data_IF_504781435804
#
_entry.id   IF_504781435804
#
_cell.length_a   1.000
_cell.length_b   1.000
_cell.length_c   1.000
_cell.angle_alpha   90.00
_cell.angle_beta   90.00
_cell.angle_gamma   90.00
#
_symmetry.space_group_name_H-M   'P 1'
#
loop_
_entity.id
_entity.type
_entity.pdbx_description
1 polymer ?
#
# COMPACT_ATOMS: atom_id res chain seq x y z
N UNK A 1 -33.00 -15.64 22.74
CA UNK A 1 -31.97 -15.96 21.61
C UNK A 1 -31.28 -14.51 21.26
N UNK A 2 -30.26 -13.84 20.80
CA UNK A 2 -29.71 -12.94 21.32
C UNK A 2 -28.86 -12.86 20.30
N UNK A 3 -28.53 -12.43 18.99
CA UNK A 3 -27.38 -13.11 18.19
C UNK A 3 -26.71 -11.24 18.16
N UNK A 4 -25.44 -11.80 19.17
CA UNK A 4 -24.55 -10.81 19.03
C UNK A 4 -23.72 -10.45 17.70
N UNK A 5 -23.61 -9.87 16.56
CA UNK A 5 -22.80 -9.85 16.08
C UNK A 5 -21.51 -9.16 16.18
N UNK A 6 -20.43 -9.92 15.81
CA UNK A 6 -19.03 -9.80 16.07
C UNK A 6 -18.26 -8.98 15.10
N UNK A 7 -18.80 -7.65 15.17
CA UNK A 7 -18.10 -6.84 13.92
C UNK A 7 -16.24 -7.37 14.42
N UNK A 8 -15.54 -8.17 14.01
CA UNK A 8 -14.03 -8.12 14.24
C UNK A 8 -13.46 -6.79 13.41
N UNK A 9 -13.12 -6.20 14.24
CA UNK A 9 -12.40 -5.00 13.67
C UNK A 9 -11.00 -5.64 13.19
N UNK A 10 -11.26 -5.52 11.44
CA UNK A 10 -9.94 -6.00 10.92
C UNK A 10 -9.26 -4.77 10.84
N UNK A 11 -8.41 -4.11 11.62
CA UNK A 11 -7.45 -3.09 11.56
C UNK A 11 -5.89 -3.64 11.13
N UNK A 12 -5.97 -4.26 10.24
CA UNK A 12 -4.88 -4.40 9.50
C UNK A 12 -4.78 -3.96 7.87
N UNK A 13 -4.03 -2.57 8.04
CA UNK A 13 -3.71 -2.40 7.00
C UNK A 13 -3.46 -0.38 7.27
N UNK A 14 -2.38 -0.76 8.35
CA UNK A 14 -1.55 1.09 7.89
C UNK A 14 -0.82 1.34 7.04
N UNK A 15 -1.54 1.60 6.16
CA UNK A 15 -1.13 1.80 4.68
C UNK A 15 -0.50 3.39 4.95
N UNK A 16 0.74 3.62 5.32
CA UNK A 16 1.42 4.67 5.76
C UNK A 16 1.49 5.49 4.53
N UNK A 17 1.26 6.94 4.93
CA UNK A 17 1.98 7.98 3.26
C UNK A 17 3.04 7.93 3.89
N UNK A 18 4.28 7.24 2.98
CA UNK A 18 5.46 6.99 3.13
C UNK A 18 6.06 8.55 2.19
N UNK A 19 6.60 9.12 3.09
CA UNK A 19 6.95 10.37 2.82
C UNK A 19 8.53 10.12 2.64
N UNK A 20 8.61 10.35 1.50
CA UNK A 20 10.13 9.99 0.78
C UNK A 20 11.35 8.87 0.97
N UNK A 21 11.92 8.08 0.14
CA UNK A 21 12.59 7.26 0.40
C UNK A 21 13.71 7.48 1.33
N UNK A 22 13.77 5.84 2.02
CA UNK A 22 14.69 5.92 2.83
C UNK A 22 15.61 4.97 1.89
N UNK A 23 16.51 5.49 1.19
CA UNK A 23 17.54 5.62 0.40
C UNK A 23 18.93 5.20 1.63
N UNK A 24 19.05 4.20 1.94
CA UNK A 24 20.56 4.05 2.31
C UNK A 24 21.37 5.17 3.52
N UNK A 25 21.57 4.67 5.00
CA UNK A 25 21.99 5.54 5.40
C UNK A 25 22.76 4.26 6.56
N UNK A 26 23.65 4.15 7.11
CA UNK A 26 24.50 3.87 8.19
C UNK A 26 24.03 3.55 9.48
N UNK A 27 23.64 2.55 10.18
CA UNK A 27 23.59 3.10 11.67
C UNK A 27 24.60 3.51 12.63
N UNK A 28 25.23 3.78 12.37
CA UNK A 28 26.03 5.29 13.13
C UNK A 28 25.82 7.15 13.49
N UNK A 29 24.95 7.63 13.42
CA UNK A 29 24.95 8.60 14.15
C UNK A 29 23.62 9.19 14.35
N UNK A 30 23.65 9.59 16.31
CA UNK A 30 22.33 9.81 16.52
C UNK A 30 22.41 11.04 16.59
N UNK A 31 21.76 12.38 16.15
CA UNK A 31 21.39 13.47 16.44
C UNK A 31 20.78 13.94 17.75
N UNK A 32 21.32 14.51 18.87
CA UNK A 32 20.86 14.84 20.16
C UNK A 32 19.64 15.88 19.48
N UNK A 33 18.42 16.29 19.59
CA UNK A 33 17.97 17.23 19.88
C UNK A 33 18.13 18.19 21.25
N UNK A 34 19.05 19.15 21.12
CA UNK A 34 19.42 20.26 21.93
C UNK A 34 18.32 21.36 21.97
N UNK A 35 17.19 21.42 22.50
CA UNK A 35 16.29 22.84 22.29
C UNK A 35 17.22 23.74 22.49
N UNK A 36 17.38 25.08 21.92
CA UNK A 36 17.15 26.74 22.37
C UNK A 36 16.38 27.16 21.40
N UNK A 37 16.13 28.33 21.97
CA UNK A 37 15.20 29.15 20.96
C UNK A 37 16.26 30.25 20.68
N UNK A 38 15.70 30.90 19.81
CA UNK A 38 15.46 32.61 20.07
C UNK A 38 14.20 32.96 18.40
N UNK A 39 13.58 33.63 19.24
CA UNK A 39 12.61 34.61 18.41
C UNK A 39 13.86 35.73 17.90
N UNK A 40 13.67 36.04 16.39
CA UNK A 40 13.19 37.32 16.01
C UNK A 40 13.40 37.67 14.29
N UNK A 41 12.40 38.47 14.20
CA UNK A 41 12.18 39.49 12.65
C UNK A 41 12.75 38.89 11.38
N UNK A 42 11.49 39.01 10.65
CA UNK A 42 11.19 39.47 9.41
C UNK A 42 12.57 39.47 7.86
N UNK A 43 11.87 38.17 7.22
CA UNK A 43 12.51 38.52 5.92
C UNK A 43 11.27 37.78 4.70
N UNK A 44 10.78 38.44 4.02
CA UNK A 44 9.60 37.78 2.88
C UNK A 44 9.71 36.47 2.21
N UNK A 45 8.63 36.22 1.64
CA UNK A 45 8.82 34.71 1.13
C UNK A 45 9.47 33.50 0.91
N UNK A 46 9.91 33.12 1.80
CA UNK A 46 10.49 31.47 1.79
C UNK A 46 9.54 30.89 1.28
N UNK A 47 9.32 30.22 -0.21
CA UNK A 47 8.86 29.13 -0.39
C UNK A 47 9.03 28.14 0.03
N UNK A 48 8.57 27.38 0.67
CA UNK A 48 9.10 25.95 1.37
C UNK A 48 9.33 24.79 0.46
N UNK A 49 10.59 24.56 0.53
CA UNK A 49 11.09 23.71 -0.51
C UNK A 49 10.10 22.50 -0.29
N UNK A 50 9.75 22.19 -2.16
CA UNK A 50 8.97 20.96 -2.12
C UNK A 50 8.89 20.00 -1.57
N UNK A 51 10.20 19.27 -1.22
CA UNK A 51 10.46 18.64 -0.34
C UNK A 51 9.60 18.60 1.39
N UNK A 52 9.90 19.87 1.82
CA UNK A 52 9.55 19.74 3.29
C UNK A 52 8.02 20.21 3.22
N UNK A 53 7.84 20.21 2.07
CA UNK A 53 5.70 20.56 2.02
C UNK A 53 5.49 18.95 2.07
N UNK A 54 6.23 18.18 1.02
CA UNK A 54 5.98 16.27 0.96
C UNK A 54 5.67 15.94 2.43
N UNK A 55 7.15 16.32 2.99
CA UNK A 55 6.94 15.79 4.97
C UNK A 55 5.70 16.40 5.15
N UNK A 56 5.40 17.37 5.46
CA UNK A 56 4.38 18.39 5.77
C UNK A 56 3.08 17.09 5.54
N UNK A 57 3.02 17.33 4.59
CA UNK A 57 1.60 16.52 4.06
C UNK A 57 1.19 15.22 4.18
N UNK A 58 2.76 14.32 4.65
CA UNK A 58 2.53 13.09 4.98
C UNK A 58 2.53 13.30 6.62
N UNK A 59 2.56 14.07 7.33
CA UNK A 59 2.41 14.08 8.54
C UNK A 59 1.08 14.54 8.97
N UNK A 60 0.96 15.57 8.43
CA UNK A 60 -0.92 16.39 8.19
C UNK A 60 -1.98 14.55 8.24
N UNK A 61 -1.39 13.94 7.09
CA UNK A 61 -2.21 12.83 6.71
C UNK A 61 -2.24 11.72 7.75
N UNK A 62 -1.03 11.40 8.37
CA UNK A 62 -1.01 10.26 9.03
C UNK A 62 -1.57 10.62 10.64
N UNK A 63 -1.82 12.20 10.68
CA UNK A 63 -2.39 12.73 12.00
C UNK A 63 -3.66 13.00 11.78
N UNK A 64 -4.67 12.47 10.47
CA UNK A 64 -6.26 12.34 9.93
C UNK A 64 -5.64 13.47 9.57
N UNK A 65 -5.75 14.13 8.98
CA UNK A 65 -5.68 15.84 8.50
C UNK A 65 -5.86 15.79 7.18
N UNK A 66 -7.07 15.35 6.79
CA UNK A 66 -6.87 14.66 5.37
C UNK A 66 -7.29 16.14 3.89
N UNK A 67 -7.80 16.75 4.68
CA UNK A 67 -8.25 17.88 3.64
C UNK A 67 -6.86 18.72 3.73
N UNK A 68 -6.10 19.55 4.85
CA UNK A 68 -5.17 19.95 4.82
C UNK A 68 -3.83 19.08 3.97
N UNK A 69 -3.93 17.82 4.21
CA UNK A 69 -2.74 16.98 3.73
C UNK A 69 -2.94 16.92 2.01
N UNK A 70 -4.24 17.02 1.29
CA UNK A 70 -4.32 17.07 0.25
C UNK A 70 -4.00 19.07 -0.20
N UNK A 71 -4.55 19.96 0.62
CA UNK A 71 -3.95 21.03 0.27
C UNK A 71 -2.18 21.26 -0.24
N UNK A 72 -1.62 20.34 0.56
CA UNK A 72 -0.72 20.46 0.82
C UNK A 72 0.22 19.78 -0.17
N UNK A 73 -0.23 18.77 -0.48
CA UNK A 73 0.24 17.68 -1.61
C UNK A 73 0.08 18.66 -3.09
N UNK A 74 -1.13 19.56 -3.46
CA UNK A 74 -1.36 20.61 -4.37
C UNK A 74 -0.15 21.58 -4.78
N UNK A 75 -0.06 22.01 -3.21
CA UNK A 75 1.27 22.80 -3.34
C UNK A 75 2.49 22.24 -3.82
N UNK A 76 2.73 20.75 -3.58
CA UNK A 76 4.13 20.12 -4.14
C UNK A 76 3.84 20.15 -5.38
N UNK A 77 2.51 20.24 -5.73
CA UNK A 77 2.65 19.41 -7.57
C UNK A 77 2.67 20.84 -8.31
N UNK A 78 1.81 21.97 -7.68
CA UNK A 78 2.52 23.34 -8.14
C UNK A 78 3.89 23.43 -8.01
N UNK A 79 4.78 23.21 -7.51
CA UNK A 79 5.98 23.61 -7.30
C UNK A 79 6.66 22.46 -8.62
N UNK A 80 6.50 21.41 -8.19
CA UNK A 80 7.07 20.18 -8.69
C UNK A 80 5.86 19.01 -9.26
N UNK A 81 5.34 19.79 -10.51
CA UNK A 81 4.10 18.72 -10.93
C UNK A 81 4.70 17.31 -11.76
N UNK A 82 5.87 16.71 -11.32
CA UNK A 82 6.19 15.20 -11.66
C UNK A 82 6.49 14.96 -10.42
N UNK A 83 5.66 14.96 -9.52
CA UNK A 83 6.05 14.57 -8.15
C UNK A 83 5.24 13.18 -7.96
N UNK A 84 5.67 12.14 -8.32
CA UNK A 84 5.14 10.75 -7.76
C UNK A 84 4.97 10.69 -6.22
N UNK A 85 5.06 10.92 -5.86
CA UNK A 85 5.01 11.38 -3.66
C UNK A 85 3.51 11.95 -3.61
N UNK A 86 3.47 13.07 -4.00
CA UNK A 86 2.40 14.11 -4.00
C UNK A 86 1.13 13.46 -5.03
N UNK A 87 0.91 12.53 -5.88
CA UNK A 87 0.30 11.83 -6.84
C UNK A 87 -0.23 11.25 -6.18
N UNK A 88 0.60 10.45 -5.74
CA UNK A 88 0.47 8.71 -4.99
C UNK A 88 -0.85 9.09 -3.65
N UNK A 89 -0.09 10.11 -3.22
CA UNK A 89 -0.89 10.51 -1.42
C UNK A 89 -1.87 11.27 -1.65
N UNK A 90 -2.11 12.04 -2.94
CA UNK A 90 -3.37 12.52 -3.10
C UNK A 90 -4.40 11.12 -3.87
N UNK A 91 -4.07 9.97 -4.63
CA UNK A 91 -4.43 9.09 -4.98
C UNK A 91 -4.80 7.96 -3.85
N UNK A 92 -4.09 8.25 -2.65
CA UNK A 92 -4.81 7.54 -1.31
C UNK A 92 -5.43 8.19 -0.24
N UNK A 93 -5.73 9.57 -0.41
CA UNK A 93 -6.90 10.63 0.08
C UNK A 93 -8.07 9.95 -0.56
N UNK A 94 -7.92 10.19 -1.64
CA UNK A 94 -9.62 10.03 -2.70
C UNK A 94 -9.79 8.74 -2.26
N UNK A 95 -9.17 7.46 -2.29
CA UNK A 95 -9.71 6.27 -1.99
C UNK A 95 -10.11 6.08 -0.56
N UNK A 96 -9.68 6.58 0.45
CA UNK A 96 -10.15 6.83 1.93
C UNK A 96 -11.33 7.77 1.88
N UNK A 97 -11.83 8.10 1.29
CA UNK A 97 -13.10 8.53 0.41
C UNK A 97 -14.04 8.39 -0.19
N UNK A 98 -13.73 6.85 -0.42
CA UNK A 98 -14.44 6.37 -1.45
C UNK A 98 -14.59 6.67 -2.86
N UNK A 99 -13.46 7.54 -3.51
CA UNK A 99 -13.81 8.24 -4.88
C UNK A 99 -12.74 7.14 -5.66
N UNK A 100 -12.95 6.22 -6.19
CA UNK A 100 -12.24 4.95 -6.71
C UNK A 100 -11.99 5.53 -7.77
N UNK A 101 -12.36 6.49 -8.80
CA UNK A 101 -12.10 6.78 -9.88
C UNK A 101 -10.74 7.89 -10.29
N UNK A 102 -11.25 8.95 -9.22
CA UNK A 102 -9.73 9.93 -8.46
C UNK A 102 -8.45 9.46 -8.12
N UNK A 103 -8.80 8.12 -7.19
CA UNK A 103 -8.16 8.01 -6.78
C UNK A 103 -6.87 7.25 -8.03
N UNK A 104 -7.84 6.40 -8.77
CA UNK A 104 -7.30 5.47 -10.15
C UNK A 104 -6.36 6.49 -11.10
N UNK A 105 -7.08 8.02 -10.96
CA UNK A 105 -6.45 8.91 -12.08
C UNK A 105 -4.99 9.70 -11.53
N UNK A 106 -5.24 9.85 -9.79
CA UNK A 106 -3.99 10.31 -9.25
C UNK A 106 -2.73 9.12 -9.00
N UNK A 107 -3.25 7.64 -8.92
CA UNK A 107 -2.04 6.88 -9.22
C UNK A 107 -1.20 6.50 -10.55
N UNK A 108 -2.74 6.67 -11.48
CA UNK A 108 -2.18 6.39 -12.73
C UNK A 108 -1.07 8.10 -13.44
N UNK A 109 -1.05 9.15 -12.61
CA UNK A 109 -0.59 10.18 -13.04
C UNK A 109 1.49 9.94 -11.95
N UNK A 110 0.92 9.20 -10.67
CA UNK A 110 2.27 9.04 -10.02
C UNK A 110 2.60 7.62 -11.12
N UNK A 111 2.18 7.12 -12.02
CA UNK A 111 2.58 5.68 -12.93
C UNK A 111 3.51 6.40 -14.29
N UNK A 112 2.80 7.80 -14.66
CA UNK A 112 3.69 8.51 -15.51
C UNK A 112 4.95 8.64 -15.49
N UNK A 113 5.01 9.34 -14.00
CA UNK A 113 6.68 9.77 -13.68
C UNK A 113 7.16 8.47 -13.55
N UNK A 114 6.77 7.08 -13.01
CA UNK A 114 7.63 6.07 -12.27
C UNK A 114 6.64 4.42 -12.35
N UNK A 115 6.91 4.00 -13.62
CA UNK A 115 5.90 2.94 -14.16
C UNK A 115 5.82 1.66 -12.85
N UNK A 116 7.09 1.74 -11.99
CA UNK A 116 6.99 0.50 -11.67
C UNK A 116 7.04 1.12 -9.99
N UNK A 117 6.48 2.46 -9.44
CA UNK A 117 5.88 2.64 -8.43
C UNK A 117 4.78 1.83 -7.76
N UNK A 118 5.44 0.62 -6.74
CA UNK A 118 5.00 -0.46 -5.88
C UNK A 118 3.52 -0.04 -5.53
N UNK A 119 3.91 1.28 -4.13
CA UNK A 119 2.51 1.59 -3.55
C UNK A 119 1.28 1.96 -4.76
N UNK A 120 1.77 2.90 -5.53
CA UNK A 120 0.73 3.45 -6.70
C UNK A 120 -0.09 2.19 -7.61
N UNK A 121 0.88 0.93 -8.05
CA UNK A 121 0.27 -0.44 -8.53
C UNK A 121 -0.89 -0.75 -7.56
N UNK A 122 -0.26 -0.97 -6.53
CA UNK A 122 -0.83 -1.72 -5.49
C UNK A 122 -1.87 -1.37 -5.12
N UNK A 123 -2.33 -0.10 -5.20
CA UNK A 123 -3.08 0.86 -4.75
C UNK A 123 -4.33 0.89 -5.69
N UNK A 124 -3.65 1.39 -7.05
CA UNK A 124 -4.51 1.27 -7.73
C UNK A 124 -5.82 -0.31 -8.22
N UNK A 125 -4.47 -1.15 -8.28
CA UNK A 125 -5.14 -2.68 -7.97
C UNK A 125 -6.82 -2.71 -6.88
N UNK A 126 -6.36 -2.24 -5.75
CA UNK A 126 -7.56 -2.23 -5.03
C UNK A 126 -9.14 -1.24 -5.29
N UNK A 127 -8.48 0.05 -5.82
CA UNK A 127 -9.44 0.54 -6.59
C UNK A 127 -9.81 0.20 -7.38
N UNK A 128 -9.49 -0.91 -8.49
CA UNK A 128 -10.03 -1.46 -9.45
C UNK A 128 -10.66 -2.60 -9.40
N UNK A 129 -10.73 -3.39 -7.97
CA UNK A 129 -11.14 -4.80 -8.02
C UNK A 129 -12.33 -5.00 -8.14
N UNK A 130 -13.14 -3.94 -8.14
CA UNK A 130 -14.76 -4.26 -8.29
C UNK A 130 -15.31 -4.02 -9.48
N UNK A 131 -14.55 -2.86 -10.65
CA UNK A 131 -14.95 -1.93 -11.39
C UNK A 131 -13.88 -2.69 -12.76
N UNK A 132 -13.15 -3.19 -12.65
CA UNK A 132 -12.22 -3.79 -13.66
C UNK A 132 -11.58 -4.73 -13.01
N UNK A 133 -12.12 -6.46 -12.56
CA UNK A 133 -11.08 -7.00 -11.87
C UNK A 133 -10.08 -7.61 -12.66
N UNK A 134 -10.37 -7.69 -14.18
CA UNK A 134 -9.33 -8.33 -15.49
C UNK A 134 -8.21 -7.13 -15.42
N UNK A 135 -8.14 -6.13 -15.30
CA UNK A 135 -7.34 -4.88 -15.51
C UNK A 135 -6.80 -4.83 -14.01
N UNK A 136 -7.22 -5.57 -12.43
CA UNK A 136 -6.48 -4.94 -11.24
C UNK A 136 -5.53 -6.50 -11.20
N UNK A 137 -5.98 -7.51 -11.67
CA UNK A 137 -5.19 -8.87 -11.76
C UNK A 137 -4.33 -8.39 -12.65
N UNK A 138 -3.84 -8.14 -13.84
CA UNK A 138 -2.63 -7.54 -14.70
C UNK A 138 -2.00 -6.93 -13.82
N UNK A 139 -2.34 -5.80 -13.03
CA UNK A 139 -1.35 -4.58 -12.34
C UNK A 139 -1.11 -5.74 -10.98
N UNK A 140 -1.96 -6.60 -10.16
CA UNK A 140 -1.16 -7.27 -9.42
C UNK A 140 0.01 -8.57 -10.16
N UNK A 141 -0.36 -8.96 -11.06
CA UNK A 141 0.59 -9.61 -11.54
C UNK A 141 2.08 -9.27 -12.12
N UNK A 142 1.97 -7.38 -12.36
CA UNK A 142 2.96 -6.60 -12.57
C UNK A 142 3.44 -6.75 -11.10
N UNK A 143 2.47 -6.16 -9.74
CA UNK A 143 3.36 -5.93 -8.95
C UNK A 143 4.25 -7.38 -8.00
N UNK A 144 3.86 -8.34 -8.55
CA UNK A 144 4.52 -9.51 -7.93
C UNK A 144 5.62 -9.96 -9.23
N UNK A 145 5.95 -9.61 -9.98
CA UNK A 145 7.07 -9.58 -10.94
C UNK A 145 8.29 -8.54 -10.63
N UNK A 146 7.73 -7.56 -10.19
CA UNK A 146 8.98 -6.52 -9.66
C UNK A 146 9.22 -6.86 -8.25
N UNK A 147 8.21 -7.51 -7.46
CA UNK A 147 8.60 -8.23 -6.07
C UNK A 147 7.88 -9.36 -5.85
N UNK A 148 8.47 -10.13 -5.77
CA UNK A 148 8.10 -11.91 -5.55
C UNK A 148 7.61 -12.19 -4.23
N UNK A 149 7.91 -10.90 -3.08
CA UNK A 149 8.15 -11.10 -1.74
C UNK A 149 6.71 -10.65 -1.50
N UNK A 150 5.58 -10.44 -2.19
CA UNK A 150 4.72 -9.30 -1.80
C UNK A 150 3.58 -10.35 -1.67
N UNK A 151 3.50 -10.88 -0.66
CA UNK A 151 2.71 -11.94 -0.05
C UNK A 151 1.06 -11.29 -0.04
N UNK A 152 0.37 -9.99 0.00
CA UNK A 152 -0.92 -9.76 0.60
C UNK A 152 -1.23 -9.12 -1.14
N UNK A 153 -0.18 -8.99 -2.18
CA UNK A 153 -0.18 -9.18 -3.62
C UNK A 153 -0.87 -10.04 -4.35
N UNK A 154 0.05 -11.43 -3.95
CA UNK A 154 -0.64 -12.67 -4.38
C UNK A 154 -2.00 -13.17 -3.45
N UNK A 155 -2.28 -12.57 -2.32
CA UNK A 155 -3.11 -13.40 -1.93
C UNK A 155 -4.46 -12.42 -2.90
N UNK A 156 -4.08 -11.01 -2.81
CA UNK A 156 -5.40 -10.47 -3.50
C UNK A 156 -5.81 -10.68 -5.22
N UNK A 157 -4.28 -11.24 -5.63
CA UNK A 157 -4.55 -12.32 -7.16
C UNK A 157 -5.07 -13.46 -7.21
N UNK A 158 -5.11 -14.21 -5.88
CA UNK A 158 -5.79 -15.04 -5.77
C UNK A 158 -7.36 -15.21 -5.45
N UNK A 159 -7.41 -14.72 -4.66
CA UNK A 159 -9.04 -13.98 -4.37
C UNK A 159 -9.61 -13.48 -6.10
N UNK A 160 -8.98 -12.65 -6.76
CA UNK A 160 -9.63 -12.35 -8.11
C UNK A 160 -9.31 -13.59 -8.97
N UNK A 161 -8.40 -14.25 -9.12
CA UNK A 161 -8.59 -15.54 -9.96
C UNK A 161 -9.56 -15.93 -9.63
N UNK A 162 -9.72 -16.73 -8.38
CA UNK A 162 -10.99 -17.71 -7.65
C UNK A 162 -12.29 -17.23 -7.79
N UNK A 163 -12.13 -15.75 -8.16
CA UNK A 163 -13.66 -15.37 -9.04
C UNK A 163 -14.07 -15.10 -10.21
N UNK A 164 -13.12 -15.33 -10.65
CA UNK A 164 -13.13 -15.40 -12.23
C UNK A 164 -13.05 -17.02 -12.96
N UNK A 165 -12.98 -18.10 -11.80
CA UNK A 165 -13.08 -19.24 -11.82
C UNK A 165 -12.10 -19.83 -12.67
N UNK A 166 -10.34 -19.21 -12.53
CA UNK A 166 -9.18 -19.77 -12.54
C UNK A 166 -8.29 -20.31 -11.53
N UNK A 167 -8.91 -21.74 -11.44
CA UNK A 167 -8.66 -22.29 -10.14
C UNK A 167 -7.17 -22.44 -9.64
N UNK A 168 -6.70 -23.22 -10.51
CA UNK A 168 -5.72 -23.32 -11.01
C UNK A 168 -4.65 -22.57 -10.75
N UNK A 169 -4.33 -21.08 -11.52
CA UNK A 169 -4.03 -19.91 -11.33
C UNK A 169 -4.04 -19.13 -9.51
N UNK A 170 -5.40 -19.18 -9.18
CA UNK A 170 -5.83 -18.69 -7.92
C UNK A 170 -4.72 -19.61 -6.50
N UNK A 171 -5.14 -21.32 -6.79
CA UNK A 171 -4.31 -22.06 -6.15
C UNK A 171 -2.63 -21.90 -5.98
N UNK A 172 -1.66 -21.69 -7.53
CA UNK A 172 -0.56 -20.97 -7.28
C UNK A 172 -0.64 -19.61 -6.53
N UNK A 173 -1.00 -18.78 -6.44
CA UNK A 173 -1.07 -17.17 -5.95
C UNK A 173 -1.60 -17.61 -4.18
N UNK A 174 -2.36 -17.97 -4.08
CA UNK A 174 -2.84 -18.41 -2.50
C UNK A 174 -1.49 -19.52 -1.76
N UNK A 175 -0.75 -20.46 -2.52
CA UNK A 175 0.48 -21.30 -2.12
C UNK A 175 1.63 -20.27 -2.41
N UNK A 176 1.49 -19.28 -2.89
CA UNK A 176 2.47 -18.67 -3.27
C UNK A 176 2.48 -16.97 -1.55
N UNK A 177 1.52 -16.85 -1.34
CA UNK A 177 0.89 -16.02 -0.15
C UNK A 177 1.29 -16.57 1.21
N UNK A 178 0.99 -17.84 1.09
CA UNK A 178 0.86 -18.45 2.48
C UNK A 178 2.02 -18.58 2.77
N UNK A 179 3.13 -19.10 1.73
CA UNK A 179 4.66 -19.59 1.87
C UNK A 179 5.44 -18.20 2.15
N UNK A 180 5.12 -17.24 2.01
CA UNK A 180 5.63 -15.73 2.42
C UNK A 180 5.46 -14.94 3.62
N UNK A 181 3.82 -15.58 4.09
CA UNK A 181 3.58 -14.96 5.08
C UNK A 181 2.56 -16.14 5.25
N UNK A 182 3.02 -17.48 6.53
CA UNK A 182 2.08 -17.69 6.65
C UNK A 182 0.72 -18.05 7.51
N UNK A 183 0.60 -16.53 8.22
CA UNK A 183 -0.54 -15.59 8.96
C UNK A 183 -1.71 -16.04 7.88
N UNK A 184 -1.30 -15.79 7.08
CA UNK A 184 -2.66 -15.32 5.16
C UNK A 184 -3.19 -16.90 5.44
N UNK A 185 -3.06 -17.68 5.74
CA UNK A 185 -3.69 -19.21 5.64
C UNK A 185 -5.03 -18.99 5.89
N UNK A 186 -5.63 -18.53 7.35
CA UNK A 186 -6.49 -18.18 7.80
C UNK A 186 -7.29 -16.94 6.77
N UNK A 187 -6.84 -16.23 5.98
CA UNK A 187 -7.45 -15.59 4.87
C UNK A 187 -7.68 -15.85 3.89
N UNK A 188 -6.90 -17.19 3.42
CA UNK A 188 -7.10 -18.12 2.19
C UNK A 188 -8.56 -18.87 2.26
N UNK A 189 -9.21 -19.05 0.73
CA UNK A 189 -10.26 -19.99 1.22
C UNK A 189 -10.38 -21.18 1.06
N UNK A 190 -10.81 -22.08 2.20
CA UNK A 190 -10.64 -23.80 2.56
C UNK A 190 -10.65 -24.02 1.47
N UNK A 191 -10.84 -24.62 0.43
CA UNK A 191 -10.54 -25.31 -1.32
C UNK A 191 -9.05 -25.18 -1.42
N UNK A 192 -8.37 -24.30 -1.19
CA UNK A 192 -7.06 -23.96 -1.83
C UNK A 192 -6.39 -24.16 -0.24
N UNK A 193 -6.95 -24.49 0.73
CA UNK A 193 -5.66 -24.49 2.01
C UNK A 193 -5.36 -25.96 1.80
N UNK A 194 -3.79 -26.41 1.77
CA UNK A 194 -3.28 -27.57 2.12
C UNK A 194 -4.32 -28.11 2.78
N UNK A 195 -5.02 -29.30 2.74
CA UNK A 195 -4.84 -30.52 3.76
C UNK A 195 -4.06 -30.27 4.91
N UNK A 196 -3.76 -30.70 5.83
CA UNK A 196 -2.60 -31.09 6.88
C UNK A 196 -3.14 -32.88 6.41
N UNK A 197 -2.47 -33.25 5.42
CA UNK A 197 -2.37 -34.97 4.69
C UNK A 197 -1.18 -35.31 5.78
N UNK A 198 -1.77 -36.55 6.20
CA UNK A 198 -0.95 -36.91 7.78
C UNK A 198 0.49 -36.68 7.28
N UNK A 199 1.83 -35.76 7.89
CA UNK A 199 2.87 -36.08 7.64
C UNK A 199 2.89 -37.41 8.09
N UNK A 200 3.72 -38.54 6.54
CA UNK A 200 5.07 -39.48 6.44
C UNK A 200 4.94 -40.13 7.85
N UNK A 201 3.74 -41.01 7.66
CA UNK A 201 3.80 -41.91 8.97
C UNK A 201 4.98 -43.52 7.82
N UNK A 202 5.34 -43.00 6.45
CA UNK A 202 6.52 -43.50 5.60
C UNK A 202 7.82 -43.45 6.41
N UNK A 203 8.32 -43.51 7.52
CA UNK A 203 9.52 -43.66 7.69
C UNK A 203 9.61 -44.21 9.39
N UNK A 204 9.59 -45.46 9.41
CA UNK A 204 10.41 -46.61 10.27
C UNK A 204 10.24 -47.76 9.98
N UNK A 205 10.65 -48.06 8.76
CA UNK A 205 11.10 -49.47 8.84
C UNK A 205 12.09 -49.94 8.34
N UNK A 206 12.96 -49.82 9.61
CA UNK A 206 14.42 -50.66 9.89
C UNK A 206 14.31 -51.37 11.04
#
# INVERSE_FOLDING_TARGET
MSMRQIFGSLACGAVLLTGVAACSEDPAQKPQTSSSGNSDKASGGTGTAPADLLNLGVEQGQAGNLDEAKTTFEKVLAAEANNKFAWFNLGFIAQSRNQADEAVSNYDKALEVDANYKPALYNKAIALESKAPTTSMDIYRKVVSIDDKSSTAYLRLGILLSQSGDDAEARAAFDAAIRLDNGLASAVPAKYRATPTARSSARAGR
#
